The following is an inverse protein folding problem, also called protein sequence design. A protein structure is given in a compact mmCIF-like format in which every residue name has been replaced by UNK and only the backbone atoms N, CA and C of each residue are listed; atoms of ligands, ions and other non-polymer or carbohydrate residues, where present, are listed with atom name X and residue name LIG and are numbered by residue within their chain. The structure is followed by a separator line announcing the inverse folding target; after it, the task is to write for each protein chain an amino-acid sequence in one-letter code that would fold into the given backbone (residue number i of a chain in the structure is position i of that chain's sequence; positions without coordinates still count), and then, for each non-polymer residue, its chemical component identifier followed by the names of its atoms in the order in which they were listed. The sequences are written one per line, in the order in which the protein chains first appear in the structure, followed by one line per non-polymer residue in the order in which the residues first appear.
data_IF_058225364770
#
_entry.id   IF_058225364770
#
_cell.length_a   1.000
_cell.length_b   1.000
_cell.length_c   1.000
_cell.angle_alpha   90.00
_cell.angle_beta   90.00
_cell.angle_gamma   90.00
#
_symmetry.space_group_name_H-M   'P 1'
#
loop_
_entity.id
_entity.type
_entity.pdbx_description
1 polymer ?
#
# COMPACT_ATOMS: atom_id res chain seq x y z
N UNK A 1 -3.30 22.59 2.98
CA UNK A 1 -3.93 21.41 2.15
C UNK A 1 -3.78 20.11 2.82
N UNK A 2 -4.78 19.56 2.40
CA UNK A 2 -5.57 18.22 3.36
C UNK A 2 -5.29 16.82 2.29
N UNK A 3 -5.03 15.47 2.45
CA UNK A 3 -4.97 14.75 2.01
C UNK A 3 -6.00 14.65 1.16
N UNK A 4 -7.41 14.52 1.37
CA UNK A 4 -8.67 14.18 1.02
C UNK A 4 -8.31 15.74 -0.03
N UNK A 5 -7.69 16.33 -0.51
CA UNK A 5 -7.78 17.70 -1.60
C UNK A 5 -7.33 16.45 -2.79
N UNK A 6 -6.75 15.39 -2.73
CA UNK A 6 -6.02 14.64 -4.26
C UNK A 6 -7.22 13.71 -4.09
N UNK A 7 -8.00 13.35 -5.34
CA UNK A 7 -8.57 12.39 -5.50
C UNK A 7 -7.81 10.68 -5.64
N UNK A 8 -8.76 9.83 -5.21
CA UNK A 8 -8.17 8.37 -5.26
C UNK A 8 -9.01 7.56 -5.73
N UNK A 9 -8.69 6.28 -6.53
CA UNK A 9 -9.09 5.33 -7.39
C UNK A 9 -9.42 4.01 -6.23
N UNK A 10 -9.78 3.69 -5.58
CA UNK A 10 -9.75 2.74 -5.06
C UNK A 10 -9.61 1.52 -5.48
N UNK A 11 -8.08 0.67 -4.41
CA UNK A 11 -7.45 -0.29 -5.43
C UNK A 11 -6.85 -1.43 -4.48
N UNK A 12 -7.43 -0.45 -3.14
CA UNK A 12 -6.99 -1.59 -1.55
C UNK A 12 -8.84 -2.01 -1.55
N UNK A 13 -8.18 -3.26 -0.22
CA UNK A 13 -9.35 -3.40 0.65
C UNK A 13 -9.69 -2.54 1.79
N UNK A 14 -8.80 -1.57 2.22
CA UNK A 14 -9.12 -0.82 3.16
C UNK A 14 -7.49 -0.54 4.03
N UNK A 15 -8.20 0.07 4.98
CA UNK A 15 -6.36 0.09 6.02
C UNK A 15 -5.57 -0.95 6.11
N UNK A 16 -4.66 -1.60 5.79
CA UNK A 16 -3.98 -2.86 6.02
C UNK A 16 -3.84 -2.78 7.48
N UNK A 17 -3.88 -4.18 7.89
CA UNK A 17 -3.45 -4.98 8.76
C UNK A 17 -2.31 -4.24 9.56
N UNK A 18 -2.02 -4.50 10.85
CA UNK A 18 -0.99 -4.45 12.01
C UNK A 18 -0.91 -5.43 12.26
N UNK A 19 0.48 -6.60 12.58
CA UNK A 19 0.44 -7.83 13.48
C UNK A 19 1.91 -7.16 14.45
N UNK A 20 1.97 -7.83 15.72
CA UNK A 20 2.74 -7.76 16.67
C UNK A 20 3.33 -8.99 15.67
N UNK A 21 5.51 -9.08 16.45
CA UNK A 21 6.06 -9.83 16.00
C UNK A 21 6.65 -10.69 17.16
N UNK A 22 5.85 -10.62 18.24
CA UNK A 22 6.62 -11.16 19.20
C UNK A 22 7.83 -12.29 19.15
N UNK A 23 7.82 -13.00 18.25
CA UNK A 23 8.80 -14.35 18.31
C UNK A 23 10.02 -13.60 18.09
N UNK A 24 9.82 -12.76 17.38
CA UNK A 24 11.00 -12.01 16.55
C UNK A 24 11.46 -10.78 17.58
N UNK A 25 10.74 -9.98 18.04
CA UNK A 25 11.28 -9.33 19.33
C UNK A 25 11.53 -9.75 20.64
N UNK A 26 11.54 -11.24 20.99
CA UNK A 26 11.95 -12.19 21.93
C UNK A 26 13.62 -12.49 21.16
N UNK A 27 13.32 -12.99 19.76
CA UNK A 27 14.93 -13.42 19.52
C UNK A 27 15.52 -12.77 19.12
N UNK A 28 15.60 -11.49 19.18
CA UNK A 28 16.18 -10.08 19.18
C UNK A 28 16.65 -9.46 20.64
N UNK A 29 16.34 -10.46 21.72
CA UNK A 29 16.93 -9.70 22.99
C UNK A 29 15.30 -8.57 23.96
N UNK A 30 14.38 -8.87 22.86
CA UNK A 30 13.30 -8.58 24.19
C UNK A 30 13.05 -7.24 24.17
N UNK A 31 13.90 -6.11 24.30
CA UNK A 31 14.20 -5.09 24.53
C UNK A 31 13.42 -3.81 23.20
N UNK A 32 13.11 -4.20 22.26
CA UNK A 32 12.30 -3.12 21.34
C UNK A 32 11.05 -4.34 20.83
N UNK A 33 9.61 -4.04 20.86
CA UNK A 33 8.95 -4.39 20.51
C UNK A 33 8.38 -4.30 18.86
N UNK A 34 9.06 -5.18 17.98
CA UNK A 34 8.70 -5.27 16.11
C UNK A 34 7.37 -5.81 16.05
N UNK A 35 6.88 -4.55 15.04
CA UNK A 35 5.37 -4.84 14.44
C UNK A 35 5.20 -4.76 13.13
N UNK A 36 4.72 -5.51 12.11
CA UNK A 36 4.52 -5.37 10.45
C UNK A 36 2.90 -4.97 10.08
N UNK A 37 2.79 -3.30 9.58
CA UNK A 37 2.16 -3.53 8.75
C UNK A 37 1.89 -3.78 7.42
N UNK A 38 1.10 -4.18 7.01
CA UNK A 38 1.10 -5.41 5.81
C UNK A 38 0.37 -4.99 4.96
N UNK A 39 0.62 -4.19 4.39
CA UNK A 39 0.34 -3.94 2.49
C UNK A 39 1.00 -4.67 2.11
N UNK A 40 1.53 -5.57 2.20
CA UNK A 40 1.86 -6.71 1.50
C UNK A 40 -0.02 -7.91 0.99
N UNK A 41 -0.75 -7.71 1.84
CA UNK A 41 -2.07 -7.95 1.81
C UNK A 41 -3.02 -6.98 1.73
N UNK A 42 -2.75 -6.10 0.86
CA UNK A 42 -3.46 -4.68 0.84
C UNK A 42 -4.43 -4.75 -0.24
N UNK A 43 -4.33 -5.99 -0.97
CA UNK A 43 -5.40 -5.64 -2.46
C UNK A 43 -5.45 -6.91 -3.03
N UNK A 44 -6.40 -6.95 -3.58
CA UNK A 44 -6.68 -8.83 -4.82
C UNK A 44 -6.29 -8.60 -5.94
N UNK A 45 -5.03 -7.44 -6.28
CA UNK A 45 -4.85 -7.23 -7.27
C UNK A 45 -3.30 -8.12 -7.18
N UNK A 46 -2.81 -8.85 -8.12
CA UNK A 46 -1.67 -10.02 -8.13
C UNK A 46 -1.30 -9.66 -7.18
N UNK A 47 -1.51 -9.99 -5.67
CA UNK A 47 -0.61 -9.62 -4.51
C UNK A 47 -0.57 -8.41 -3.71
N UNK A 48 -0.61 -6.94 -4.74
CA UNK A 48 -0.83 -6.16 -4.44
C UNK A 48 0.65 -5.14 -3.76
N UNK A 49 0.75 -4.42 -2.66
CA UNK A 49 2.13 -4.28 -1.82
C UNK A 49 1.53 -2.91 -1.71
N UNK A 50 2.73 -1.85 -1.53
CA UNK A 50 3.44 -0.40 -1.52
C UNK A 50 3.29 -0.15 -2.50
N UNK A 51 3.28 -0.39 -4.12
CA UNK A 51 3.16 0.16 -5.01
C UNK A 51 1.32 0.48 -5.88
N UNK A 52 0.60 -0.42 -5.62
CA UNK A 52 -0.95 -0.17 -5.13
C UNK A 52 -1.15 0.16 -4.77
N UNK A 53 -0.55 0.73 -3.39
CA UNK A 53 -1.05 2.02 -3.15
C UNK A 53 -0.80 3.54 -3.13
N UNK A 54 0.47 3.43 -4.16
CA UNK A 54 0.45 4.65 -4.70
C UNK A 54 -0.29 5.12 -6.08
N UNK A 55 -0.81 3.81 -6.52
CA UNK A 55 -1.20 4.00 -7.49
C UNK A 55 -2.91 4.45 -7.01
N UNK A 56 -3.50 4.21 -6.62
CA UNK A 56 -4.86 5.11 -5.92
C UNK A 56 -4.83 6.41 -6.32
N UNK A 57 -3.61 7.01 -6.32
CA UNK A 57 -3.77 8.33 -7.02
C UNK A 57 -3.54 8.63 -8.23
N UNK A 58 -2.57 7.73 -8.41
CA UNK A 58 -2.10 7.90 -10.41
C UNK A 58 -2.79 7.44 -11.22
N UNK A 59 -4.13 6.68 -10.55
CA UNK A 59 -4.72 6.37 -11.66
C UNK A 59 -6.42 6.98 -11.66
N UNK A 60 -6.17 7.72 -10.50
CA UNK A 60 -7.44 8.76 -10.24
C UNK A 60 -7.63 10.12 -11.44
N UNK A 61 -5.76 10.19 -11.66
CA UNK A 61 -5.17 11.31 -12.92
C UNK A 61 -5.28 10.64 -13.96
N UNK A 62 -4.79 9.54 -14.14
CA UNK A 62 -5.04 8.96 -15.72
C UNK A 62 -6.18 8.47 -15.98
N UNK A 63 -7.09 8.31 -15.54
CA UNK A 63 -8.57 8.59 -15.56
C UNK A 63 -9.19 10.11 -15.92
N UNK A 64 -9.00 11.01 -15.50
CA UNK A 64 -9.22 12.39 -15.13
C UNK A 64 -9.17 12.92 -16.82
N UNK A 65 -7.54 12.09 -16.81
CA UNK A 65 -6.47 12.86 -18.60
C UNK A 65 -7.35 12.06 -19.48
N UNK A 66 -8.29 11.07 -19.28
CA UNK A 66 -8.86 10.36 -20.70
C UNK A 66 -7.58 9.24 -20.79
N UNK A 67 -6.63 8.71 -20.42
CA UNK A 67 -5.64 7.40 -20.98
C UNK A 67 -6.25 6.58 -20.85
N UNK A 68 -6.06 5.37 -21.47
CA UNK A 68 -6.57 4.52 -22.15
C UNK A 68 -5.43 2.94 -21.87
N UNK A 69 -3.81 3.59 -21.62
CA UNK A 69 -2.92 2.70 -21.76
C UNK A 69 -1.73 3.04 -20.31
N UNK A 70 -1.52 2.10 -19.38
CA UNK A 70 -0.96 2.37 -18.23
C UNK A 70 0.65 1.67 -18.64
N UNK A 71 1.54 2.97 -18.87
CA UNK A 71 3.03 2.53 -19.36
C UNK A 71 3.87 2.62 -18.02
N UNK A 72 4.67 1.87 -17.35
CA UNK A 72 5.42 2.02 -16.46
C UNK A 72 6.97 0.59 -17.28
N UNK A 73 8.07 1.01 -16.12
CA UNK A 73 8.98 0.04 -15.82
C UNK A 73 9.76 -0.22 -15.07
N UNK A 74 10.38 -1.18 -14.81
CA UNK A 74 11.26 -2.01 -13.88
C UNK A 74 12.68 -2.58 -14.10
N UNK A 75 13.57 -3.15 -13.03
CA UNK A 75 14.77 -3.80 -13.76
C UNK A 75 14.20 -5.23 -14.11
#
# INVERSE_FOLDING_TARGET
MSLNDFARTPLLFGPSPIHPLPRLSEALGGEVEIWAKREDCNSGIAFGGNKVRKLEYLVADALAQGCDTLVSIGG
#
